data_IF_858760753827
#
_entry.id   IF_858760753827
#
_cell.length_a   1.000
_cell.length_b   1.000
_cell.length_c   1.000
_cell.angle_alpha   90.00
_cell.angle_beta   90.00
_cell.angle_gamma   90.00
#
_symmetry.space_group_name_H-M   'P 1'
#
loop_
_entity.id
_entity.type
_entity.pdbx_description
1 polymer ?
#
# COMPACT_ATOMS: atom_id res chain seq x y z
N UNK A 1 16.98 3.26 2.33
CA UNK A 1 16.13 2.21 1.69
C UNK A 1 15.70 3.03 0.25
N UNK A 2 16.83 3.03 -0.52
CA UNK A 2 15.97 3.33 -1.82
C UNK A 2 16.59 2.18 -2.86
N UNK A 3 17.06 1.34 -3.00
CA UNK A 3 17.57 0.20 -3.58
C UNK A 3 16.84 -0.69 -3.87
N UNK A 4 15.90 -1.00 -2.86
CA UNK A 4 14.89 -2.38 -3.04
C UNK A 4 14.27 -2.00 -3.67
N UNK A 5 13.51 -0.35 -3.39
CA UNK A 5 11.93 -0.26 -4.08
C UNK A 5 12.06 -0.24 -5.32
N UNK A 6 12.87 0.10 -6.10
CA UNK A 6 13.08 -0.33 -7.73
C UNK A 6 12.64 -1.83 -8.12
N UNK A 7 13.02 -2.50 -7.66
CA UNK A 7 13.01 -3.92 -7.88
C UNK A 7 11.44 -4.39 -7.42
N UNK A 8 10.98 -4.08 -6.68
CA UNK A 8 9.55 -4.52 -6.37
C UNK A 8 8.60 -3.62 -7.11
N UNK A 9 8.98 -2.28 -7.60
CA UNK A 9 7.82 -1.37 -8.60
C UNK A 9 8.34 -1.87 -9.82
N UNK A 10 9.14 -2.31 -10.27
CA UNK A 10 8.57 -2.40 -11.86
C UNK A 10 7.44 -3.90 -12.00
N UNK A 11 8.04 -4.64 -11.48
CA UNK A 11 6.93 -5.79 -11.92
C UNK A 11 5.46 -5.59 -11.46
N UNK A 12 5.17 -4.79 -10.76
CA UNK A 12 3.93 -4.07 -10.65
C UNK A 12 3.46 -3.47 -11.49
N UNK A 13 4.05 -2.76 -11.97
CA UNK A 13 3.99 -1.43 -13.42
C UNK A 13 3.24 -2.24 -14.48
N UNK A 14 4.15 -3.10 -14.70
CA UNK A 14 4.36 -4.27 -15.62
C UNK A 14 2.80 -4.72 -15.78
N UNK A 15 2.99 -5.88 -14.26
CA UNK A 15 1.33 -6.17 -14.04
C UNK A 15 -0.04 -5.58 -14.24
N UNK A 16 0.16 -4.17 -13.41
CA UNK A 16 -1.09 -3.06 -14.01
C UNK A 16 -1.06 -2.71 -15.70
N UNK A 17 -0.19 -2.78 -15.77
CA UNK A 17 -0.15 -2.33 -17.59
C UNK A 17 -0.92 -3.63 -18.27
N UNK A 18 -0.70 -4.94 -18.40
CA UNK A 18 -1.29 -5.81 -18.99
C UNK A 18 -2.12 -6.78 -18.50
N UNK A 19 -2.67 -6.70 -17.15
CA UNK A 19 -3.60 -8.20 -16.52
C UNK A 19 -4.16 -7.70 -15.69
N UNK A 20 -4.25 -6.21 -14.54
CA UNK A 20 -4.70 -5.74 -13.68
C UNK A 20 -5.31 -4.31 -13.58
N UNK A 21 -5.82 -3.67 -13.15
CA UNK A 21 -6.22 -1.97 -12.86
C UNK A 21 -5.80 -1.79 -11.82
N UNK A 22 -5.09 -0.99 -12.18
CA UNK A 22 -3.98 -0.41 -10.59
C UNK A 22 -4.81 -0.65 -8.88
N UNK A 23 -6.09 0.18 -8.97
CA UNK A 23 -7.26 -0.15 -8.21
C UNK A 23 -7.20 -1.39 -7.45
N UNK A 24 -7.63 -2.14 -8.17
CA UNK A 24 -7.49 -3.60 -7.83
C UNK A 24 -5.95 -4.31 -7.50
N UNK A 25 -5.32 -3.89 -8.59
CA UNK A 25 -3.71 -4.01 -7.86
C UNK A 25 -2.98 -4.00 -6.19
N UNK A 26 -3.81 -2.53 -5.77
CA UNK A 26 -3.51 -1.78 -4.88
C UNK A 26 -4.32 -2.69 -3.71
N UNK A 27 -5.53 -3.11 -3.98
CA UNK A 27 -6.47 -3.36 -2.54
C UNK A 27 -6.23 -5.25 -2.41
N UNK A 28 -5.51 -5.98 -3.60
CA UNK A 28 -4.68 -7.08 -3.37
C UNK A 28 -3.26 -7.04 -2.55
N UNK A 29 -2.94 -5.90 -3.02
CA UNK A 29 -1.81 -6.11 -2.26
C UNK A 29 -1.76 -5.84 -1.13
N UNK A 30 -2.77 -4.67 -0.69
CA UNK A 30 -2.86 -4.07 1.04
C UNK A 30 -3.60 -5.67 2.08
N UNK A 31 -4.40 -6.31 1.19
CA UNK A 31 -5.04 -7.46 1.59
C UNK A 31 -3.35 -8.54 2.03
N UNK A 32 -2.85 -9.02 0.78
CA UNK A 32 -1.83 -10.00 1.50
C UNK A 32 -0.82 -9.19 2.30
N UNK A 33 -0.63 -7.65 2.64
CA UNK A 33 0.31 -7.30 3.52
C UNK A 33 -0.19 -7.68 4.66
N UNK A 34 -1.66 -7.21 4.46
CA UNK A 34 -2.04 -7.65 5.90
C UNK A 34 -1.95 -9.02 6.49
N UNK A 35 -2.47 -10.30 5.64
CA UNK A 35 -1.96 -11.56 6.40
C UNK A 35 -0.57 -11.85 6.52
N UNK A 36 0.21 -11.25 5.36
CA UNK A 36 1.77 -11.27 5.50
C UNK A 36 2.22 -10.54 7.03
N UNK A 37 1.67 -9.80 7.30
CA UNK A 37 1.99 -8.85 8.68
C UNK A 37 1.24 -10.03 10.19
N UNK A 38 -0.03 -10.47 9.66
CA UNK A 38 -0.64 -11.17 10.99
C UNK A 38 0.42 -12.64 11.19
N UNK A 39 0.72 -12.77 10.52
CA UNK A 39 1.66 -14.25 10.52
C UNK A 39 3.00 -13.74 11.07
N UNK A 40 3.91 -12.53 10.98
CA UNK A 40 4.49 -12.40 11.66
C UNK A 40 5.19 -13.17 12.87
N UNK A 41 3.98 -12.88 13.42
CA UNK A 41 4.33 -13.26 15.31
C UNK A 41 4.57 -14.53 15.64
N UNK A 42 3.94 -15.74 14.35
CA UNK A 42 3.53 -16.89 14.67
C UNK A 42 5.01 -17.63 14.19
N UNK A 43 5.80 -17.06 12.68
CA UNK A 43 6.90 -17.34 12.33
C UNK A 43 8.31 -17.56 12.89
N UNK A 44 9.20 -17.93 13.21
CA UNK A 44 10.21 -18.08 13.43
C UNK A 44 11.67 -18.84 12.14
N UNK A 45 12.83 -18.37 12.56
CA UNK A 45 13.39 -18.96 11.96
C UNK A 45 13.83 -18.30 10.10
N UNK A 46 14.35 -19.00 9.29
CA UNK A 46 14.37 -19.31 7.99
C UNK A 46 12.64 -18.03 7.37
N UNK A 47 11.70 -18.67 7.63
CA UNK A 47 10.45 -18.10 7.34
C UNK A 47 9.74 -16.68 7.55
N UNK A 48 10.85 -16.17 8.67
CA UNK A 48 11.12 -14.48 8.77
C UNK A 48 11.47 -13.82 7.38
N UNK A 49 12.45 -14.36 7.05
CA UNK A 49 13.21 -13.82 6.29
C UNK A 49 12.31 -14.18 4.34
N UNK A 50 11.50 -14.73 4.91
CA UNK A 50 10.59 -15.26 3.34
C UNK A 50 9.65 -14.22 3.39
N UNK A 51 8.97 -14.13 4.58
CA UNK A 51 7.97 -13.14 4.85
C UNK A 51 8.36 -11.60 5.52
N UNK A 52 9.49 -11.75 5.47
CA UNK A 52 10.16 -9.98 4.94
C UNK A 52 10.07 -9.73 3.33
N UNK A 53 10.84 -10.51 2.52
CA UNK A 53 11.26 -10.18 1.41
C UNK A 53 9.47 -10.16 0.45
N UNK A 54 8.68 -10.99 0.90
CA UNK A 54 7.73 -11.20 0.65
C UNK A 54 6.37 -9.90 0.49
N UNK A 55 6.64 -9.46 2.04
CA UNK A 55 5.84 -7.90 2.25
C UNK A 55 6.30 -6.45 2.14
N UNK A 56 7.86 -6.94 1.53
CA UNK A 56 8.93 -5.56 1.09
C UNK A 56 8.25 -5.64 -0.42
N UNK A 57 8.24 -6.57 -0.72
CA UNK A 57 7.62 -7.04 -2.35
C UNK A 57 6.05 -6.21 -2.25
N UNK A 58 5.12 -6.47 -1.80
CA UNK A 58 3.86 -6.29 -1.85
C UNK A 58 3.83 -4.86 -1.55
N UNK A 59 4.46 -4.26 -0.47
CA UNK A 59 4.34 -2.73 -0.02
C UNK A 59 4.84 -1.38 -1.15
N UNK A 60 5.31 -2.36 -2.32
CA UNK A 60 6.23 -1.53 -3.65
C UNK A 60 4.28 -0.99 -3.98
N UNK A 61 3.32 -1.69 -4.25
CA UNK A 61 2.51 -1.40 -4.98
C UNK A 61 1.67 -0.11 -4.45
N UNK A 62 1.19 -0.33 -3.55
CA UNK A 62 0.21 1.50 -2.77
C UNK A 62 0.84 2.19 -3.15
N UNK A 63 2.51 2.16 -2.98
CA UNK A 63 3.65 3.62 -2.89
C UNK A 63 3.18 3.84 -4.54
N UNK A 64 3.65 3.29 -5.37
CA UNK A 64 3.32 3.89 -6.58
C UNK A 64 2.20 3.81 -7.28
N UNK A 65 0.95 2.78 -7.01
CA UNK A 65 -0.35 2.84 -7.93
C UNK A 65 -1.34 3.99 -7.07
N UNK A 66 -0.98 4.20 -6.01
CA UNK A 66 -1.79 5.35 -5.25
C UNK A 66 -1.88 6.53 -6.17
N UNK A 67 -0.29 7.02 -6.34
CA UNK A 67 -0.21 8.28 -6.89
C UNK A 67 -0.89 8.05 -8.33
N UNK A 68 -0.67 7.09 -9.15
CA UNK A 68 -1.18 6.74 -10.00
C UNK A 68 -2.99 6.92 -10.22
N UNK A 69 -3.60 6.10 -8.90
CA UNK A 69 -4.89 6.49 -8.63
C UNK A 69 -5.21 7.78 -8.43
N UNK A 70 -4.92 9.09 -8.12
CA UNK A 70 -4.96 10.21 -7.71
C UNK A 70 -4.65 11.45 -8.92
N UNK A 71 -3.78 10.87 -9.86
CA UNK A 71 -3.70 11.39 -11.10
C UNK A 71 -5.11 11.22 -11.96
N UNK A 72 -5.58 9.82 -12.17
CA UNK A 72 -6.34 9.54 -12.97
C UNK A 72 -7.96 9.99 -12.44
N UNK A 73 -8.38 10.26 -11.62
CA UNK A 73 -9.27 11.26 -10.90
C UNK A 73 -9.86 12.16 -12.00
N UNK A 74 -10.86 12.00 -12.52
CA UNK A 74 -11.01 13.44 -13.40
C UNK A 74 -11.21 14.54 -12.81
N UNK A 75 -11.77 14.85 -11.47
CA UNK A 75 -11.91 15.94 -10.87
C UNK A 75 -10.64 16.68 -10.63
N UNK A 76 -9.26 15.84 -9.92
CA UNK A 76 -8.43 16.66 -9.89
C UNK A 76 -8.06 17.27 -11.19
N UNK A 77 -7.71 16.77 -12.50
CA UNK A 77 -7.73 17.61 -14.18
C UNK A 77 -5.70 17.66 -13.80
N UNK A 78 -5.68 18.45 -14.51
CA UNK A 78 -3.64 18.81 -14.51
C UNK A 78 -3.82 19.77 -13.84
N UNK A 79 -4.29 21.15 -13.42
CA UNK A 79 -4.07 22.18 -13.00
C UNK A 79 -4.21 21.85 -11.65
N UNK A 80 -4.99 20.23 -10.90
CA UNK A 80 -4.79 20.61 -9.40
C UNK A 80 -3.57 18.99 -9.05
N UNK A 81 -3.19 18.86 -10.08
CA UNK A 81 -2.05 17.40 -9.87
C UNK A 81 -1.85 17.13 -9.13
N UNK A 82 -0.74 18.20 -8.88
CA UNK A 82 0.47 18.80 -8.16
C UNK A 82 -0.18 18.90 -6.63
N UNK A 83 -1.10 19.81 -6.22
CA UNK A 83 -1.94 20.01 -5.19
C UNK A 83 -2.15 18.50 -4.45
N UNK A 84 -2.95 17.86 -5.40
CA UNK A 84 -3.37 16.66 -4.78
C UNK A 84 -2.34 15.35 -4.20
N UNK A 85 -1.30 15.43 -5.69
CA UNK A 85 -0.27 14.79 -4.64
C UNK A 85 0.20 15.08 -3.84
N UNK A 86 0.48 16.56 -3.63
CA UNK A 86 1.09 17.06 -2.42
C UNK A 86 0.11 16.86 -0.49
N UNK A 87 -1.09 16.80 -1.57
CA UNK A 87 -2.23 16.66 0.10
C UNK A 87 -2.07 15.01 0.28
N UNK A 88 -2.49 14.61 -0.30
CA UNK A 88 -2.17 12.59 -0.07
C UNK A 88 -1.19 12.46 0.41
N UNK A 89 0.44 13.18 0.17
CA UNK A 89 1.65 13.08 0.25
C UNK A 89 1.93 13.47 1.88
N UNK A 90 1.07 14.79 2.27
CA UNK A 90 1.52 14.97 3.45
C UNK A 90 0.75 14.03 4.63
N UNK A 91 -0.30 13.99 4.27
CA UNK A 91 -1.42 12.74 4.65
C UNK A 91 -1.06 11.65 5.36
N UNK A 92 -0.47 11.09 4.12
CA UNK A 92 0.42 9.72 3.99
C UNK A 92 1.79 10.18 5.36
N UNK A 93 2.29 11.34 5.34
CA UNK A 93 3.57 11.20 6.05
C UNK A 93 3.13 11.67 7.32
N UNK A 94 2.01 12.10 7.78
CA UNK A 94 1.52 12.11 9.36
C UNK A 94 1.32 10.89 9.55
N UNK A 95 0.84 9.73 8.60
CA UNK A 95 0.40 8.62 8.94
C UNK A 95 1.98 8.07 9.31
N UNK A 96 2.98 7.93 8.59
CA UNK A 96 4.16 7.42 8.95
C UNK A 96 4.54 7.60 9.91
N UNK A 97 4.31 9.28 10.61
CA UNK A 97 5.09 9.96 11.90
C UNK A 97 3.89 9.29 12.99
N UNK A 98 3.16 9.12 12.83
CA UNK A 98 2.35 8.65 14.14
C UNK A 98 2.07 6.96 14.28
N UNK A 99 1.90 6.22 13.45
CA UNK A 99 1.86 4.84 13.48
C UNK A 99 2.73 3.81 13.68
N UNK A 100 4.10 4.52 13.42
CA UNK A 100 5.54 3.68 13.56
C UNK A 100 5.49 3.57 15.17
N UNK A 101 6.01 4.80 15.76
CA UNK A 101 5.83 4.84 17.24
C UNK A 101 5.00 4.38 18.37
N UNK A 102 3.18 4.23 17.48
CA UNK A 102 2.11 3.68 18.36
C UNK A 102 1.99 2.28 18.11
N UNK A 103 2.41 1.74 16.75
CA UNK A 103 3.04 0.22 16.98
C UNK A 103 3.95 0.11 17.72
N UNK A 104 4.81 0.40 17.65
CA UNK A 104 6.23 -0.10 18.38
C UNK A 104 5.75 -0.15 20.15
N UNK A 105 5.13 0.84 20.80
CA UNK A 105 5.06 0.83 21.73
C UNK A 105 4.15 -0.30 22.16
N UNK A 106 3.44 -1.15 21.37
CA UNK A 106 2.84 -2.23 21.47
C UNK A 106 3.56 -3.42 22.08
N UNK A 107 5.05 -3.00 21.57
CA UNK A 107 6.11 -4.67 21.62
C UNK A 107 5.96 -4.66 22.89
N UNK A 108 5.79 -3.76 24.23
CA UNK A 108 6.14 -3.69 25.68
C UNK A 108 5.63 -5.10 26.39
N UNK A 109 4.18 -4.70 25.41
CA UNK A 109 3.35 -6.20 26.00
C UNK A 109 3.18 -7.32 25.44
N UNK A 110 3.67 -7.14 24.11
CA UNK A 110 4.03 -8.33 23.29
C UNK A 110 4.84 -7.95 22.09
N UNK A 111 6.28 -8.78 21.42
CA UNK A 111 7.09 -8.20 20.81
C UNK A 111 6.00 -8.31 19.23
N UNK A 112 4.96 -9.56 19.26
CA UNK A 112 4.29 -9.65 17.59
C UNK A 112 2.95 -8.81 17.80
N UNK A 113 2.93 -7.29 18.96
CA UNK A 113 1.65 -6.62 18.69
C UNK A 113 1.77 -5.45 17.71
N UNK A 114 3.03 -4.92 17.74
CA UNK A 114 2.74 -4.09 16.59
C UNK A 114 2.77 -4.76 14.71
N UNK A 115 2.68 -5.90 14.49
CA UNK A 115 2.58 -6.73 13.17
C UNK A 115 1.16 -6.87 13.07
N UNK A 116 0.29 -7.23 14.10
CA UNK A 116 -1.04 -7.12 14.28
C UNK A 116 -1.72 -5.78 13.85
N UNK A 117 -0.70 -4.69 15.01
CA UNK A 117 -1.71 -3.31 14.47
C UNK A 117 -1.34 -2.68 13.52
N UNK A 118 -0.18 -3.02 12.77
CA UNK A 118 0.07 -2.62 11.01
C UNK A 118 -0.73 -3.05 10.04
N UNK A 119 -1.25 -4.70 10.39
CA UNK A 119 -1.83 -5.22 9.53
C UNK A 119 -3.63 -4.93 9.37
N UNK A 120 -3.75 -4.68 10.80
CA UNK A 120 -5.18 -4.31 11.31
C UNK A 120 -5.21 -2.47 10.23
N UNK A 121 -4.40 -1.69 10.16
CA UNK A 121 -4.29 -0.30 9.92
C UNK A 121 -4.22 -0.45 8.28
N UNK A 122 -3.81 -1.83 7.59
CA UNK A 122 -3.80 -1.78 6.36
C UNK A 122 -4.94 -2.64 5.78
N UNK A 123 -5.69 -3.33 6.48
CA UNK A 123 -7.28 -3.49 5.79
C UNK A 123 -8.10 -2.83 6.00
N UNK A 124 -7.36 -1.75 7.48
CA UNK A 124 -8.84 -0.46 7.97
C UNK A 124 -8.95 0.18 6.48
N UNK A 125 -7.53 0.66 5.88
CA UNK A 125 -7.28 1.59 5.06
C UNK A 125 -8.09 1.15 3.78
N UNK A 126 -8.29 -0.20 3.34
CA UNK A 126 -9.06 -0.68 2.52
C UNK A 126 -10.50 0.16 2.25
N UNK A 127 -10.98 0.95 3.72
CA UNK A 127 -12.09 1.34 3.49
C UNK A 127 -12.20 2.85 2.79
N UNK A 128 -11.29 2.94 2.90
CA UNK A 128 -10.67 4.72 1.39
C UNK A 128 -11.18 4.15 0.44
N UNK A 129 -10.98 3.23 -0.05
CA UNK A 129 -10.91 2.68 -1.66
C UNK A 129 -12.80 2.08 -2.38
N UNK A 130 -13.73 2.38 -0.83
CA UNK A 130 -15.49 2.33 -0.94
C UNK A 130 -15.54 3.63 -1.26
N UNK A 131 -14.47 4.87 -1.16
CA UNK A 131 -14.98 5.65 -1.73
C UNK A 131 -14.43 6.63 -2.88
N UNK A 132 -13.30 5.73 -3.18
CA UNK A 132 -12.27 6.02 -4.40
C UNK A 132 -13.36 6.40 -5.76
N UNK A 133 -13.83 7.11 -6.30
CA UNK A 133 -14.65 7.13 -7.56
C UNK A 133 -13.85 6.21 -8.90
N UNK A 134 -14.65 5.95 -9.60
CA UNK A 134 -13.49 4.43 -11.17
C UNK A 134 -12.75 6.00 -11.66
N UNK A 135 -11.23 5.38 -11.16
CA UNK A 135 -10.25 5.93 -12.51
C UNK A 135 -10.60 6.11 -13.87
N UNK A 136 -9.67 7.14 -14.73
CA UNK A 136 -10.66 7.21 -16.43
C UNK A 136 -10.05 5.99 -17.05
N UNK A 137 -8.49 5.36 -16.57
CA UNK A 137 -8.32 4.17 -17.34
C UNK A 137 -9.20 3.09 -17.43
N UNK A 138 -9.89 2.86 -15.94
CA UNK A 138 -10.81 1.69 -16.15
C UNK A 138 -12.46 1.81 -16.75
N UNK A 139 -12.65 3.18 -17.25
CA UNK A 139 -13.64 3.54 -17.98
C UNK A 139 -13.84 3.44 -19.32
N UNK A 140 -12.22 3.39 -20.09
CA UNK A 140 -12.01 3.25 -21.63
C UNK A 140 -11.61 1.94 -21.78
N UNK A 141 -11.31 1.03 -20.56
CA UNK A 141 -11.05 -0.58 -20.90
C UNK A 141 -12.56 -1.29 -21.15
N UNK A 142 -13.83 -0.39 -20.97
CA UNK A 142 -15.10 -1.61 -20.82
C UNK A 142 -15.77 -0.94 -21.57
N UNK A 143 -15.10 -0.56 -22.91
CA UNK A 143 -16.13 -0.09 -24.41
C UNK A 143 -15.08 -0.84 -25.66
#
# INVERSE_FOLDING_TARGET
>A
MIGGAFVGTLPVIFTTAKFMSPKTMVIVSMILMSVCGALFPVVSGPGVLVLSALSGFLRAAPSVLLTVLVLEIKEVGAEHAGTAIGFVYTLGMLGAFIFPPLGNSLASINPGLPFVFWSAMALLSLIGFFFLKKPQTEATRQH
#
